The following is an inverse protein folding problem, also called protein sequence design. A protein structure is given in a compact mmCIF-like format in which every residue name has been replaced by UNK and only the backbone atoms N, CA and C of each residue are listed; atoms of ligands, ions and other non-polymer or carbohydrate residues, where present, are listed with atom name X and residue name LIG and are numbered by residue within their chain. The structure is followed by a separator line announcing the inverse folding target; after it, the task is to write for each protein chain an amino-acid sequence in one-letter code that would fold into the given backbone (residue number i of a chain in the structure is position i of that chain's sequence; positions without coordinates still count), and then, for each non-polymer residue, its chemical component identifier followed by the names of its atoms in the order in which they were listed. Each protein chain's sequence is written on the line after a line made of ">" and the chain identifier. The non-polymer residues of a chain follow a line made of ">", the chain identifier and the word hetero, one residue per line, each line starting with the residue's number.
data_IF_945551438987
#
_entry.id   IF_945551438987
#
_cell.length_a   1.000
_cell.length_b   1.000
_cell.length_c   1.000
_cell.angle_alpha   90.00
_cell.angle_beta   90.00
_cell.angle_gamma   90.00
#
_symmetry.space_group_name_H-M   'P 1'
#
loop_
_entity.id
_entity.type
_entity.pdbx_description
1 polymer ?
#
# COMPACT_ATOMS: atom_id res chain seq x y z
N UNK A 1 4.93 22.00 29.86
CA UNK A 1 5.69 21.11 29.66
C UNK A 1 4.61 19.91 29.28
N UNK A 2 4.15 19.53 27.99
CA UNK A 2 2.88 18.73 27.70
C UNK A 2 3.16 17.53 27.22
N UNK A 3 2.60 16.20 28.20
CA UNK A 3 3.18 14.92 28.52
C UNK A 3 2.35 14.60 27.35
N UNK A 4 3.13 13.54 26.40
CA UNK A 4 2.06 13.02 25.85
C UNK A 4 1.29 12.55 26.24
N UNK A 5 -0.13 12.11 25.56
CA UNK A 5 -1.14 10.80 26.38
C UNK A 5 -0.60 9.68 26.47
N UNK A 6 -0.25 9.08 27.85
CA UNK A 6 -0.21 7.95 28.12
C UNK A 6 -0.64 6.49 27.32
N UNK A 7 -1.23 6.84 26.28
CA UNK A 7 -2.07 5.92 25.37
C UNK A 7 -1.33 6.02 23.89
N UNK A 8 -0.71 7.44 23.66
CA UNK A 8 -0.24 7.55 22.42
C UNK A 8 1.16 6.86 22.42
N UNK A 9 1.84 6.90 23.87
CA UNK A 9 3.28 6.10 24.14
C UNK A 9 2.91 4.75 23.96
N UNK A 10 1.46 3.95 24.37
CA UNK A 10 1.57 2.87 24.21
C UNK A 10 1.44 2.35 22.78
N UNK A 11 0.28 3.21 22.20
CA UNK A 11 0.41 3.01 20.44
C UNK A 11 1.87 3.39 19.81
N UNK A 12 2.50 3.69 20.35
CA UNK A 12 4.11 4.07 19.70
C UNK A 12 5.10 2.67 20.28
N UNK A 13 4.96 2.44 21.28
CA UNK A 13 5.51 1.13 21.81
C UNK A 13 5.03 0.17 21.23
N UNK A 14 3.56 0.02 20.68
CA UNK A 14 3.08 -1.03 20.56
C UNK A 14 3.36 -1.33 18.50
N UNK A 15 3.38 -0.30 18.37
CA UNK A 15 4.20 -0.25 16.72
C UNK A 15 5.48 -0.04 16.22
N UNK A 16 6.63 -0.25 17.27
CA UNK A 16 8.02 -0.37 17.73
C UNK A 16 8.08 -1.64 17.89
N UNK A 17 7.30 -2.29 18.53
CA UNK A 17 7.62 -3.76 18.90
C UNK A 17 6.91 -4.90 17.52
N UNK A 18 6.19 -4.61 17.26
CA UNK A 18 5.39 -4.74 15.93
C UNK A 18 6.40 -4.93 14.03
N UNK A 19 7.14 -4.06 14.51
CA UNK A 19 7.99 -3.54 13.81
C UNK A 19 9.48 -4.29 13.83
N UNK A 20 10.06 -4.35 15.03
CA UNK A 20 11.07 -5.54 15.86
C UNK A 20 10.52 -6.82 14.97
N UNK A 21 9.65 -6.94 15.66
CA UNK A 21 9.03 -8.28 15.46
C UNK A 21 9.23 -8.85 13.92
N UNK A 22 8.76 -7.91 13.12
CA UNK A 22 9.48 -8.21 11.23
C UNK A 22 10.63 -8.02 10.89
N UNK A 23 11.57 -7.55 11.78
CA UNK A 23 12.52 -7.21 11.28
C UNK A 23 13.36 -8.60 11.57
N UNK A 24 13.37 -9.16 13.07
CA UNK A 24 13.80 -9.96 13.66
C UNK A 24 14.46 -11.36 12.70
N UNK A 25 13.05 -12.21 12.00
CA UNK A 25 13.05 -13.30 11.42
C UNK A 25 14.42 -12.88 10.19
N UNK A 26 14.09 -11.92 9.34
CA UNK A 26 14.89 -11.27 8.44
C UNK A 26 16.49 -11.51 8.43
N UNK A 27 16.85 -10.84 9.59
CA UNK A 27 18.17 -10.61 10.31
C UNK A 27 18.98 -12.09 10.52
N UNK A 28 17.87 -12.67 11.34
CA UNK A 28 18.33 -13.74 12.02
C UNK A 28 18.49 -15.17 10.49
N UNK A 29 17.47 -15.30 9.87
CA UNK A 29 17.53 -16.19 8.43
C UNK A 29 18.80 -15.49 7.69
N UNK A 30 19.32 -14.11 7.39
CA UNK A 30 20.17 -13.58 6.84
C UNK A 30 21.71 -14.55 7.33
N UNK A 31 21.34 -14.28 8.64
CA UNK A 31 22.78 -14.77 9.42
C UNK A 31 22.74 -16.31 9.00
N UNK A 32 21.94 -16.90 9.66
CA UNK A 32 21.41 -18.55 9.46
C UNK A 32 22.33 -18.91 8.13
N UNK A 33 21.92 -17.84 6.71
CA UNK A 33 22.48 -18.53 4.98
C UNK A 33 23.63 -18.21 5.20
N UNK A 34 24.05 -17.14 6.03
CA UNK A 34 25.80 -17.31 5.85
C UNK A 34 26.71 -18.12 6.46
N UNK A 35 25.80 -18.95 7.92
CA UNK A 35 27.18 -20.00 8.65
C UNK A 35 26.52 -21.13 7.44
N UNK A 36 25.25 -21.58 6.71
CA UNK A 36 25.62 -22.66 5.80
C UNK A 36 25.91 -22.72 4.75
N UNK A 37 26.61 -20.94 3.95
CA UNK A 37 27.06 -21.05 3.09
C UNK A 37 26.18 -20.78 1.87
N UNK A 38 25.13 -20.58 2.01
CA UNK A 38 23.61 -20.58 1.20
C UNK A 38 23.25 -19.59 1.21
N UNK A 39 24.20 -17.70 1.23
CA UNK A 39 23.31 -16.51 1.02
C UNK A 39 23.08 -16.29 -0.20
N UNK A 40 23.66 -16.66 -1.44
CA UNK A 40 23.30 -16.49 -2.88
C UNK A 40 21.49 -17.01 -2.95
N UNK A 41 21.12 -18.05 -1.99
CA UNK A 41 19.79 -18.46 -2.19
C UNK A 41 19.06 -17.57 -1.31
N UNK A 42 19.29 -16.70 -0.11
CA UNK A 42 18.50 -15.93 0.33
C UNK A 42 17.89 -14.67 -0.37
N UNK A 43 19.39 -13.94 -0.86
CA UNK A 43 19.26 -12.72 -1.68
C UNK A 43 18.63 -13.44 -2.61
N UNK A 44 18.39 -14.43 -3.46
CA UNK A 44 17.33 -14.48 -4.48
C UNK A 44 15.94 -14.99 -4.17
N UNK A 45 15.77 -15.52 -3.60
CA UNK A 45 14.29 -15.45 -2.52
C UNK A 45 13.87 -14.05 -2.01
N UNK A 46 14.25 -13.03 -1.24
CA UNK A 46 14.43 -11.98 -1.27
C UNK A 46 14.46 -11.18 -2.06
N UNK A 47 15.30 -11.20 -3.34
CA UNK A 47 15.33 -10.20 -4.68
C UNK A 47 13.71 -10.14 -5.43
N UNK A 48 13.11 -11.80 -5.48
CA UNK A 48 11.93 -12.19 -6.19
C UNK A 48 10.71 -11.37 -5.78
N UNK A 49 11.03 -11.65 -4.01
CA UNK A 49 9.28 -10.95 -2.98
C UNK A 49 9.40 -9.57 -3.42
N UNK A 50 10.78 -9.03 -3.36
CA UNK A 50 10.74 -7.97 -3.49
C UNK A 50 10.62 -7.50 -4.99
N UNK A 51 10.85 -7.99 -6.09
CA UNK A 51 10.62 -7.69 -7.42
C UNK A 51 8.35 -7.76 -7.60
N UNK A 52 8.41 -8.51 -7.31
CA UNK A 52 6.85 -9.17 -7.31
C UNK A 52 6.02 -7.84 -6.65
N UNK A 53 6.20 -7.44 -5.25
CA UNK A 53 5.67 -6.22 -4.85
C UNK A 53 5.67 -5.21 -5.47
N UNK A 54 7.32 -4.90 -5.88
CA UNK A 54 7.58 -3.56 -6.86
C UNK A 54 6.54 -3.42 -7.69
N UNK A 55 6.53 -4.73 -8.58
CA UNK A 55 5.93 -4.88 -10.24
C UNK A 55 4.35 -4.70 -9.66
N UNK A 56 4.27 -5.22 -9.21
CA UNK A 56 2.38 -5.80 -8.70
C UNK A 56 1.98 -4.28 -8.19
N UNK A 57 2.89 -3.79 -7.02
CA UNK A 57 2.23 -2.40 -6.35
C UNK A 57 2.61 -1.09 -7.74
N UNK A 58 3.20 -0.99 -8.58
CA UNK A 58 3.72 -0.04 -9.46
C UNK A 58 2.58 -0.46 -10.22
N UNK A 59 2.20 -1.82 -11.09
CA UNK A 59 1.29 -2.11 -12.04
C UNK A 59 -0.11 -1.09 -11.36
N UNK A 60 -0.69 -1.70 -10.46
CA UNK A 60 -2.00 -1.39 -9.86
C UNK A 60 -1.87 0.21 -9.48
N UNK A 61 -0.77 0.87 -9.03
CA UNK A 61 -1.07 2.24 -8.55
C UNK A 61 -1.24 3.20 -9.82
N UNK A 62 -0.01 2.73 -10.93
CA UNK A 62 -0.55 2.80 -12.54
C UNK A 62 -1.55 3.04 -12.87
N UNK A 63 -1.74 1.91 -12.79
CA UNK A 63 -3.52 1.34 -13.40
C UNK A 63 -4.43 1.95 -13.56
N UNK A 64 -4.51 1.91 -11.61
CA UNK A 64 -5.83 2.67 -10.80
C UNK A 64 -6.09 4.35 -10.86
N UNK A 65 -4.31 4.81 -10.78
CA UNK A 65 -4.04 6.49 -10.77
C UNK A 65 -4.82 6.76 -12.33
N UNK A 66 -4.33 5.91 -13.24
CA UNK A 66 -4.57 6.67 -14.81
C UNK A 66 -5.81 6.89 -15.01
N UNK A 67 -6.77 5.40 -14.58
CA UNK A 67 -7.93 5.11 -15.04
C UNK A 67 -8.87 6.28 -13.94
N UNK A 68 -8.73 6.29 -13.00
CA UNK A 68 -9.44 7.53 -12.01
C UNK A 68 -9.38 8.73 -12.29
N UNK A 69 -8.58 9.00 -12.79
CA UNK A 69 -7.49 10.52 -13.09
C UNK A 69 -8.62 11.11 -14.67
N UNK A 70 -8.67 9.48 -14.98
CA UNK A 70 -9.11 10.41 -16.39
C UNK A 70 -10.87 10.28 -16.26
N UNK A 71 -11.22 9.30 -15.74
CA UNK A 71 -12.37 9.57 -14.73
C UNK A 71 -12.72 10.50 -14.44
N UNK A 72 -12.19 10.84 -13.41
CA UNK A 72 -12.62 12.56 -13.27
C UNK A 72 -12.51 13.26 -14.27
N UNK A 73 -11.99 13.43 -15.34
CA UNK A 73 -11.62 14.50 -16.33
C UNK A 73 -12.50 14.24 -17.50
N UNK A 74 -13.31 13.40 -17.84
CA UNK A 74 -14.45 13.23 -18.63
C UNK A 74 -15.87 13.00 -18.02
N UNK A 75 -15.78 12.85 -16.53
CA UNK A 75 -17.67 12.82 -16.19
C UNK A 75 -17.88 14.47 -16.31
N UNK A 76 -18.95 14.20 -17.14
CA UNK A 76 -19.76 14.98 -17.57
C UNK A 76 -20.44 16.00 -15.79
N UNK A 77 -20.61 17.38 -16.21
CA UNK A 77 -20.77 18.42 -14.77
C UNK A 77 -22.44 17.59 -14.62
N UNK A 78 -22.56 17.40 -13.68
CA UNK A 78 -24.04 16.53 -13.23
C UNK A 78 -25.18 17.80 -13.59
N UNK A 79 -25.87 16.93 -14.63
CA UNK A 79 -27.19 18.19 -15.06
C UNK A 79 -27.80 18.33 -13.53
N UNK A 80 -27.55 17.71 -12.61
CA UNK A 80 -28.64 16.75 -11.57
C UNK A 80 -28.51 18.29 -10.47
N UNK A 81 -27.89 19.89 -10.70
CA UNK A 81 -27.78 20.85 -9.83
C UNK A 81 -29.24 20.85 -9.16
N UNK A 82 -30.47 21.21 -9.75
CA UNK A 82 -31.93 21.49 -9.19
C UNK A 82 -32.44 19.87 -7.99
N UNK A 83 -31.86 19.33 -7.85
CA UNK A 83 -32.06 17.47 -7.07
C UNK A 83 -31.43 18.12 -6.24
N UNK A 84 -30.15 18.31 -6.05
CA UNK A 84 -29.02 18.53 -4.91
C UNK A 84 -29.92 19.80 -3.93
N UNK A 85 -29.99 21.07 -4.48
CA UNK A 85 -30.78 21.45 -3.88
C UNK A 85 -32.39 21.33 -3.24
N UNK A 86 -32.96 20.85 -3.56
CA UNK A 86 -34.38 20.10 -2.98
C UNK A 86 -33.55 18.99 -1.82
N UNK A 87 -32.95 18.03 -2.05
CA UNK A 87 -32.66 16.73 -0.88
C UNK A 87 -31.65 17.07 -0.05
N UNK A 88 -30.95 18.57 0.00
CA UNK A 88 -30.99 19.37 0.86
C UNK A 88 -28.89 18.30 1.30
N UNK A 89 -28.61 17.77 0.36
CA UNK A 89 -27.16 16.99 -0.18
C UNK A 89 -25.49 18.02 -0.12
N UNK A 90 -25.16 17.76 0.58
CA UNK A 90 -23.70 18.65 0.69
C UNK A 90 -23.25 18.67 -0.97
N UNK A 91 -23.72 20.24 -1.38
CA UNK A 91 -23.07 20.75 -2.59
C UNK A 91 -21.60 19.61 -2.95
N UNK A 92 -21.68 19.09 -3.99
CA UNK A 92 -20.07 18.46 -4.75
C UNK A 92 -19.00 19.80 -4.57
N UNK A 93 -19.29 20.53 -4.70
CA UNK A 93 -18.66 21.71 -4.13
C UNK A 93 -17.37 21.55 -3.29
N UNK A 94 -17.88 21.14 -2.11
CA UNK A 94 -17.45 20.53 -0.76
C UNK A 94 -16.73 19.20 -1.27
N UNK A 95 -16.95 18.16 -1.92
CA UNK A 95 -16.84 16.57 -1.94
C UNK A 95 -15.72 16.31 -2.75
N UNK A 96 -15.53 17.16 -3.33
CA UNK A 96 -14.90 16.94 -4.95
C UNK A 96 -13.44 17.30 -4.28
N UNK A 97 -13.13 18.45 -4.13
CA UNK A 97 -11.71 19.12 -3.29
C UNK A 97 -11.22 17.78 -3.02
N UNK A 98 -11.99 17.27 -1.37
CA UNK A 98 -11.86 16.26 -0.61
C UNK A 98 -11.66 14.76 -1.34
N UNK A 99 -12.53 13.97 -2.40
CA UNK A 99 -12.23 13.15 -2.74
C UNK A 99 -10.85 13.55 -3.86
N UNK A 100 -10.44 14.57 -4.54
CA UNK A 100 -8.88 14.94 -5.20
C UNK A 100 -7.45 14.27 -4.27
N UNK A 101 -8.17 15.07 -2.70
CA UNK A 101 -6.83 14.96 -1.79
C UNK A 101 -6.49 13.68 -1.51
N UNK A 102 -7.64 12.48 -1.30
CA UNK A 102 -7.32 11.42 -0.56
C UNK A 102 -7.29 10.54 -1.57
N UNK A 103 -7.78 10.38 -2.63
CA UNK A 103 -7.42 9.48 -3.96
C UNK A 103 -6.22 8.96 -4.16
N UNK A 104 -5.37 10.22 -4.34
CA UNK A 104 -4.13 9.59 -4.53
C UNK A 104 -3.57 8.62 -3.12
N UNK A 105 -4.20 8.64 -1.96
CA UNK A 105 -3.90 8.08 -0.81
C UNK A 105 -4.40 6.78 -0.55
N UNK A 106 -5.67 6.84 -0.83
CA UNK A 106 -6.12 5.53 -1.12
C UNK A 106 -5.60 4.84 -1.87
N UNK A 107 -5.59 5.21 -3.28
CA UNK A 107 -5.27 4.17 -4.27
C UNK A 107 -3.53 3.74 -3.83
N UNK A 108 -2.48 4.55 -3.35
CA UNK A 108 -1.19 4.08 -2.82
C UNK A 108 -1.51 2.72 -1.96
N UNK A 109 -2.38 2.91 -0.99
CA UNK A 109 -2.56 2.13 -0.07
C UNK A 109 -3.32 0.70 -0.72
N UNK A 110 -3.87 0.70 -1.27
CA UNK A 110 -4.57 -0.73 -2.80
C UNK A 110 -3.04 -0.79 -3.11
N UNK A 111 -2.93 -0.37 -4.00
CA UNK A 111 -0.98 -0.63 -4.73
C UNK A 111 -0.38 -1.72 -3.79
N UNK A 112 0.22 -0.97 -2.30
CA UNK A 112 0.72 -1.30 -1.39
C UNK A 112 0.47 -3.04 -0.88
N UNK A 113 -1.19 -2.87 -0.46
CA UNK A 113 -2.03 -4.39 -0.40
C UNK A 113 -1.54 -5.40 -1.35
N UNK A 114 -1.91 -4.96 -2.72
CA UNK A 114 -1.95 -5.92 -3.69
C UNK A 114 0.00 -6.09 -4.32
N UNK A 115 0.73 -5.24 -3.66
CA UNK A 115 1.86 -5.69 -3.86
C UNK A 115 2.55 -6.85 -2.70
N UNK A 116 2.04 -6.64 -1.76
CA UNK A 116 2.43 -7.57 -0.37
C UNK A 116 1.22 -8.62 -0.48
N UNK A 117 -0.02 -9.02 -1.52
CA UNK A 117 -0.58 -10.24 -1.53
C UNK A 117 -0.04 -10.95 -2.73
N UNK A 118 0.98 -10.21 -3.99
CA UNK A 118 2.29 -10.29 -4.66
C UNK A 118 3.48 -11.37 -4.31
N UNK A 119 3.68 -11.31 -3.21
CA UNK A 119 5.07 -11.83 -2.62
C UNK A 119 4.85 -13.12 -1.76
N UNK A 120 3.36 -13.37 -1.83
CA UNK A 120 3.02 -14.55 -0.90
C UNK A 120 3.30 -15.73 -2.16
N UNK A 121 3.30 -15.26 -3.81
CA UNK A 121 2.80 -16.21 -4.42
C UNK A 121 4.64 -16.43 -4.80
N UNK A 122 5.62 -16.13 -4.25
CA UNK A 122 6.84 -16.10 -4.58
C UNK A 122 7.23 -17.38 -5.29
N UNK A 123 6.54 -18.55 -4.26
CA UNK A 123 7.20 -20.31 -4.98
C UNK A 123 6.45 -20.35 -6.09
N UNK A 124 5.91 -20.09 -6.93
CA UNK A 124 4.90 -20.24 -7.45
C UNK A 124 5.99 -19.94 -9.28
N UNK A 125 6.36 -18.55 -8.66
CA UNK A 125 6.88 -18.09 -9.91
C UNK A 125 7.87 -18.23 -9.96
N UNK A 126 8.76 -18.75 -8.81
CA UNK A 126 10.08 -19.29 -8.50
C UNK A 126 10.24 -20.84 -9.64
N UNK A 127 9.20 -21.40 -9.60
CA UNK A 127 9.00 -22.67 -10.49
C UNK A 127 8.38 -22.39 -11.67
N UNK A 128 8.08 -21.42 -12.13
CA UNK A 128 8.09 -21.11 -13.61
C UNK A 128 9.29 -20.71 -14.35
N UNK A 129 10.39 -20.22 -13.36
CA UNK A 129 11.61 -19.18 -14.00
C UNK A 129 12.57 -20.23 -14.06
N UNK A 130 12.57 -20.75 -12.96
CA UNK A 130 13.83 -22.34 -12.75
C UNK A 130 13.83 -23.02 -13.90
#
# INVERSE_FOLDING_TARGET
>A
MNRPPPVLLLLLVLLALGLVAQIVPLYTDWLWFGEVGYTSVFVKTLSLRGSLFAALAVAVLVFLYANLTFAARTAAPDVIWELEDQLGLPSRVVIEPLIRRFLPVVVALIALASGMRATVHWETVLGYVN
#
